data_IF_175264947497
#
_entry.id   IF_175264947497
#
_cell.length_a   1.000
_cell.length_b   1.000
_cell.length_c   1.000
_cell.angle_alpha   90.00
_cell.angle_beta   90.00
_cell.angle_gamma   90.00
#
_symmetry.space_group_name_H-M   'P 1'
#
loop_
_entity.id
_entity.type
_entity.pdbx_description
1 polymer ?
#
# COMPACT_ATOMS: atom_id res chain seq x y z
N UNK A 1 34.87 5.63 -1.82
CA UNK A 1 33.93 5.27 -2.19
C UNK A 1 32.76 6.15 -0.86
N UNK A 2 31.57 6.55 -1.76
CA UNK A 2 30.68 6.84 -0.90
C UNK A 2 29.39 5.73 0.09
N UNK A 3 30.43 5.18 0.85
CA UNK A 3 29.76 4.07 1.98
C UNK A 3 27.88 4.69 2.41
N UNK A 4 27.83 5.87 2.55
CA UNK A 4 26.97 6.96 2.44
C UNK A 4 25.78 6.83 1.28
N UNK A 5 26.05 6.57 0.18
CA UNK A 5 25.77 6.67 -1.17
C UNK A 5 24.89 5.48 -1.80
N UNK A 6 25.99 4.14 -0.79
CA UNK A 6 25.37 2.74 -0.95
C UNK A 6 24.29 2.49 -0.42
N UNK A 7 24.48 3.05 1.30
CA UNK A 7 23.44 2.79 1.90
C UNK A 7 21.65 3.52 1.64
N UNK A 8 22.49 4.78 0.81
CA UNK A 8 20.76 5.20 0.78
C UNK A 8 19.86 4.50 -0.87
N UNK A 9 20.78 3.75 -1.65
CA UNK A 9 20.55 3.05 -2.94
C UNK A 9 19.61 2.02 -2.76
N UNK A 10 20.07 1.35 -1.07
CA UNK A 10 19.70 -0.24 -0.86
C UNK A 10 18.99 -0.22 -0.01
N UNK A 11 18.47 1.31 0.94
CA UNK A 11 17.11 1.31 1.72
C UNK A 11 15.99 2.00 1.02
N UNK A 12 16.27 2.80 -0.03
CA UNK A 12 15.59 2.83 -1.39
C UNK A 12 15.30 1.60 -2.25
N UNK A 13 15.42 0.93 -2.54
CA UNK A 13 15.60 -0.65 -3.11
C UNK A 13 14.32 -1.17 -1.97
N UNK A 14 15.00 -1.44 -0.89
CA UNK A 14 14.18 -2.52 0.03
C UNK A 14 12.98 -1.89 0.21
N UNK A 15 12.99 -0.23 0.49
CA UNK A 15 10.97 0.60 0.34
C UNK A 15 10.15 0.15 -0.85
N UNK A 16 11.11 0.20 -1.78
CA UNK A 16 10.18 -0.41 -3.18
C UNK A 16 10.08 -1.73 -2.91
N UNK A 17 10.56 -2.78 -2.93
CA UNK A 17 10.12 -4.20 -2.49
C UNK A 17 8.98 -3.98 -1.83
N UNK A 18 9.54 -3.42 -0.36
CA UNK A 18 7.83 -3.20 0.37
C UNK A 18 6.94 -3.35 -0.10
N UNK A 19 6.75 -1.80 -0.81
CA UNK A 19 5.54 -1.57 -1.61
C UNK A 19 5.06 -2.41 -2.42
N UNK A 20 5.99 -3.15 -3.32
CA UNK A 20 5.42 -4.27 -4.13
C UNK A 20 4.74 -5.54 -3.67
N UNK A 21 5.68 -5.96 -2.36
CA UNK A 21 5.06 -6.94 -1.54
C UNK A 21 3.53 -6.53 -1.41
N UNK A 22 3.72 -5.28 -0.58
CA UNK A 22 2.14 -4.79 -0.57
C UNK A 22 1.17 -4.69 -1.49
N UNK A 23 1.51 -4.24 -2.95
CA UNK A 23 0.28 -4.47 -3.88
C UNK A 23 -0.03 -5.34 -4.36
N UNK A 24 0.73 -6.88 -3.66
CA UNK A 24 -0.41 -7.64 -4.00
C UNK A 24 -1.39 -7.75 -3.54
N UNK A 25 -1.65 -7.23 -2.18
CA UNK A 25 -3.34 -6.81 -1.84
C UNK A 25 -4.01 -6.00 -2.74
N UNK A 26 -3.72 -5.19 -3.55
CA UNK A 26 -4.57 -4.31 -4.58
C UNK A 26 -5.33 -4.79 -5.21
N UNK A 27 -6.12 -4.50 -5.89
CA UNK A 27 -7.20 -4.98 -7.03
C UNK A 27 -6.43 -5.22 -8.21
N UNK A 28 -6.98 -5.79 -8.86
CA UNK A 28 -5.78 -6.73 -10.50
C UNK A 28 -5.40 -5.13 -11.45
N UNK A 29 -6.21 -4.20 -11.10
CA UNK A 29 -5.71 -3.14 -12.02
C UNK A 29 -5.05 -2.12 -11.59
N UNK A 30 -5.15 -2.21 -10.23
CA UNK A 30 -4.28 -1.29 -9.16
C UNK A 30 -2.70 -1.36 -9.19
N UNK A 31 -2.97 -3.05 -9.06
CA UNK A 31 -1.19 -3.81 -9.00
C UNK A 31 -0.71 -2.95 -10.04
N UNK A 32 -1.10 -3.64 -11.18
CA UNK A 32 -0.55 -3.69 -12.37
C UNK A 32 -0.32 -1.90 -13.19
N UNK A 33 -0.71 -1.16 -12.61
CA UNK A 33 -0.58 0.48 -12.62
C UNK A 33 0.62 0.02 -11.39
N UNK A 34 0.86 0.01 -10.10
CA UNK A 34 2.18 0.07 -9.70
C UNK A 34 3.15 -0.81 -10.08
N UNK A 35 3.19 -2.13 -10.39
CA UNK A 35 4.14 -3.20 -10.78
C UNK A 35 4.87 -2.45 -12.44
N UNK A 36 3.76 -1.54 -13.25
CA UNK A 36 4.54 -1.08 -14.10
C UNK A 36 5.40 0.37 -14.40
N UNK A 37 4.84 0.82 -13.00
CA UNK A 37 5.14 1.96 -12.62
C UNK A 37 6.94 1.89 -12.07
N UNK A 38 6.77 0.58 -11.35
CA UNK A 38 7.96 0.47 -10.21
C UNK A 38 9.30 -0.57 -11.01
N UNK A 39 8.56 -1.53 -11.52
CA UNK A 39 9.45 -2.32 -12.09
C UNK A 39 9.85 -2.29 -13.19
N UNK A 40 8.57 -1.93 -13.93
CA UNK A 40 9.24 -1.65 -15.60
C UNK A 40 9.60 -0.25 -16.04
N UNK A 41 9.51 0.64 -14.95
CA UNK A 41 10.01 1.84 -15.14
C UNK A 41 8.86 3.00 -15.86
N UNK A 42 8.13 2.76 -16.44
CA UNK A 42 7.00 3.22 -17.45
C UNK A 42 6.75 4.55 -16.72
N UNK A 43 6.67 5.83 -17.52
CA UNK A 43 6.44 6.66 -17.19
C UNK A 43 5.10 7.56 -17.35
N UNK A 44 4.70 8.40 -16.39
CA UNK A 44 3.39 8.93 -16.00
C UNK A 44 2.80 8.85 -17.60
N UNK A 45 3.53 9.63 -18.45
CA UNK A 45 3.16 9.77 -19.80
C UNK A 45 2.62 8.43 -20.89
N UNK A 46 3.65 7.72 -20.19
CA UNK A 46 3.06 6.50 -21.08
C UNK A 46 2.15 5.76 -20.59
N UNK A 47 2.21 5.79 -19.26
CA UNK A 47 0.83 4.58 -18.47
C UNK A 47 -0.32 5.59 -18.61
N UNK A 48 -0.95 7.28 -19.00
CA UNK A 48 -1.85 7.38 -19.25
C UNK A 48 -1.86 7.47 -20.89
N UNK A 49 -0.96 7.25 -21.65
CA UNK A 49 -1.74 6.63 -23.14
C UNK A 49 -2.08 5.46 -22.86
N UNK A 50 -1.32 4.61 -23.09
CA UNK A 50 -1.82 3.43 -22.82
C UNK A 50 -2.87 3.19 -22.06
N UNK A 51 -3.96 3.94 -21.24
CA UNK A 51 -5.06 3.77 -20.37
C UNK A 51 -6.02 4.50 -21.12
N UNK A 52 -5.46 5.38 -22.18
CA UNK A 52 -6.30 6.36 -22.71
C UNK A 52 -7.13 7.62 -21.40
N UNK A 53 -6.24 7.86 -20.61
CA UNK A 53 -6.50 8.83 -19.29
C UNK A 53 -5.54 10.01 -19.52
N UNK A 54 -5.88 11.05 -18.72
CA UNK A 54 -4.94 12.29 -18.42
C UNK A 54 -4.01 11.93 -17.93
N UNK A 55 -2.83 12.41 -17.70
CA UNK A 55 -1.49 12.46 -16.77
C UNK A 55 -1.42 12.80 -15.43
N UNK A 56 -2.36 13.45 -15.18
CA UNK A 56 -3.60 14.41 -14.02
C UNK A 56 -4.21 13.01 -13.34
N UNK A 57 -4.73 12.18 -14.07
CA UNK A 57 -5.71 11.49 -13.51
C UNK A 57 -4.49 10.17 -13.04
N UNK A 58 -3.56 9.96 -14.00
CA UNK A 58 -2.67 9.00 -13.67
C UNK A 58 -1.92 9.03 -12.07
N UNK A 59 -1.28 10.17 -12.51
CA UNK A 59 -0.63 11.29 -11.17
C UNK A 59 -1.21 10.84 -10.11
N UNK A 60 -2.38 11.39 -10.15
CA UNK A 60 -3.33 11.19 -8.52
C UNK A 60 -3.58 9.88 -8.29
N UNK A 61 -4.12 9.08 -8.99
CA UNK A 61 -4.21 7.70 -8.59
C UNK A 61 -2.87 6.75 -8.05
N UNK A 62 -1.60 7.24 -9.16
CA UNK A 62 -0.52 6.53 -8.29
C UNK A 62 -0.54 7.18 -6.98
N UNK A 63 -0.35 8.36 -6.60
CA UNK A 63 -0.23 9.07 -5.45
C UNK A 63 -1.37 8.51 -4.17
N UNK A 64 -2.61 8.25 -4.59
CA UNK A 64 -3.45 8.06 -3.90
C UNK A 64 -2.86 6.28 -3.60
N UNK A 65 -2.47 5.37 -4.40
CA UNK A 65 -2.55 4.55 -4.22
C UNK A 65 -1.33 3.99 -3.12
N UNK A 66 0.10 5.11 -3.43
CA UNK A 66 1.19 5.05 -2.71
C UNK A 66 0.54 5.52 -1.06
N UNK A 67 0.11 6.19 -0.75
CA UNK A 67 -0.35 6.37 0.13
C UNK A 67 -1.12 5.30 1.22
N UNK A 68 -2.17 4.74 0.35
CA UNK A 68 -2.68 3.24 0.82
C UNK A 68 -1.67 2.33 1.13
N UNK A 69 -1.01 2.34 0.47
CA UNK A 69 0.50 0.78 0.56
C UNK A 69 1.52 1.07 1.36
N UNK A 70 1.98 2.85 2.21
CA UNK A 70 2.33 3.01 3.10
C UNK A 70 1.75 3.10 3.93
N UNK A 71 0.31 3.30 4.11
CA UNK A 71 -0.66 3.02 5.76
C UNK A 71 -0.39 1.34 5.61
N UNK A 72 -0.83 0.94 4.69
CA UNK A 72 -1.09 -0.89 4.80
C UNK A 72 0.12 -1.59 5.66
N UNK A 73 1.60 -1.05 4.69
CA UNK A 73 2.67 -1.67 5.61
C UNK A 73 3.59 -0.94 6.87
N UNK A 74 2.64 -0.07 7.43
CA UNK A 74 3.14 0.94 8.79
C UNK A 74 2.21 0.18 9.77
N UNK A 75 1.02 -0.93 9.27
CA UNK A 75 -0.11 -1.09 10.67
C UNK A 75 0.12 -2.51 11.21
N UNK A 76 0.73 -3.71 10.29
CA UNK A 76 0.79 -5.15 10.97
C UNK A 76 1.79 -5.68 9.94
N UNK A 77 2.56 -6.87 10.41
CA UNK A 77 2.88 -8.22 9.98
C UNK A 77 1.62 -8.92 9.03
N UNK A 78 2.12 -8.84 8.08
CA UNK A 78 1.32 -9.10 6.49
C UNK A 78 0.72 -11.13 6.93
N UNK A 79 1.49 -11.69 7.79
CA UNK A 79 0.94 -13.03 7.95
C UNK A 79 -0.54 -13.01 8.81
N UNK A 80 -0.74 -11.80 9.75
CA UNK A 80 -1.73 -11.84 10.64
C UNK A 80 -3.19 -11.64 10.21
N UNK A 81 -4.01 -12.18 11.28
CA UNK A 81 -6.07 -11.57 10.63
C UNK A 81 -5.81 -9.99 10.98
N UNK A 82 -4.62 -9.10 11.57
CA UNK A 82 -4.93 -8.17 11.48
C UNK A 82 -4.39 -7.38 10.53
N UNK A 83 -3.08 -7.84 10.08
CA UNK A 83 -2.69 -8.15 8.57
C UNK A 83 -3.61 -7.97 7.28
N UNK A 84 -4.28 -9.32 7.34
CA UNK A 84 -5.43 -9.81 6.43
C UNK A 84 -6.46 -8.68 6.35
N UNK A 85 -7.29 -8.20 7.71
CA UNK A 85 -8.18 -7.17 7.65
C UNK A 85 -8.01 -5.81 7.49
N UNK A 86 -6.28 -5.23 7.56
CA UNK A 86 -5.65 -4.03 7.29
C UNK A 86 -5.83 -4.04 5.50
N UNK A 87 -5.29 -5.33 4.92
CA UNK A 87 -5.63 -5.06 3.46
C UNK A 87 -6.75 -4.96 2.76
N UNK A 88 -7.93 -5.53 3.46
CA UNK A 88 -8.91 -5.65 2.95
C UNK A 88 -9.59 -3.79 2.88
N UNK A 89 -9.22 -3.47 4.23
CA UNK A 89 -9.74 -2.14 5.04
C UNK A 89 -8.99 -1.40 2.99
N UNK A 90 -8.12 -1.25 4.07
CA UNK A 90 -7.05 -0.28 3.87
C UNK A 90 -6.48 -0.23 2.25
N UNK A 91 -6.75 -1.56 1.47
CA UNK A 91 -6.14 -1.83 -0.46
C UNK A 91 -7.20 -2.41 -1.21
N UNK A 92 -8.20 -2.84 -0.05
CA UNK A 92 -9.51 -3.14 -1.37
C UNK A 92 -10.69 -2.02 -1.05
N UNK A 93 -10.34 -1.50 -0.43
CA UNK A 93 -11.73 -0.58 -0.23
C UNK A 93 -12.74 -1.44 1.01
N UNK A 94 -12.97 -2.02 1.32
CA UNK A 94 -14.24 -3.48 1.60
C UNK A 94 -14.39 -2.87 3.02
N UNK A 95 -16.18 -2.59 3.05
CA UNK A 95 -16.71 -2.19 4.35
C UNK A 95 -16.10 -2.87 5.24
N UNK A 96 -16.49 -2.78 6.84
CA UNK A 96 -16.63 -3.78 7.87
C UNK A 96 -17.07 -4.71 7.86
N UNK A 97 -18.65 -4.82 7.42
CA UNK A 97 -19.29 -5.90 6.54
C UNK A 97 -19.13 -6.85 5.97
N UNK A 98 -18.74 -6.07 4.61
CA UNK A 98 -17.91 -7.19 3.80
C UNK A 98 -16.75 -7.95 4.60
N UNK A 99 -15.75 -7.27 5.15
CA UNK A 99 -14.65 -7.82 6.11
C UNK A 99 -14.87 -8.61 7.32
N UNK A 100 -16.40 -8.79 7.57
CA UNK A 100 -16.48 -9.50 8.81
C UNK A 100 -17.10 -11.15 8.31
N UNK A 101 -17.33 -10.68 7.24
CA UNK A 101 -18.48 -11.90 6.43
C UNK A 101 -17.68 -13.06 5.66
N UNK A 102 -16.25 -11.76 4.71
CA UNK A 102 -15.10 -12.58 4.06
C UNK A 102 -13.93 -13.26 4.94
N UNK A 103 -13.90 -12.72 6.21
CA UNK A 103 -13.00 -13.04 7.29
C UNK A 103 -13.61 -13.98 8.15
N UNK A 104 -14.62 -14.38 8.57
CA UNK A 104 -16.00 -15.28 9.44
C UNK A 104 -15.41 -15.21 11.09
N UNK A 105 -15.59 -13.36 10.78
CA UNK A 105 -14.79 -12.75 12.42
C UNK A 105 -16.28 -11.99 12.45
N UNK A 106 -16.46 -11.58 13.75
CA UNK A 106 -17.45 -10.29 14.55
C UNK A 106 -16.77 -8.82 13.99
N UNK A 107 -17.61 -8.03 13.56
CA UNK A 107 -17.72 -6.82 12.94
C UNK A 107 -16.54 -6.25 14.12
N UNK A 108 -17.18 -6.00 15.47
CA UNK A 108 -16.17 -6.30 16.37
C UNK A 108 -14.82 -6.07 16.38
N UNK A 109 -14.37 -7.74 16.54
CA UNK A 109 -12.95 -8.09 15.87
C UNK A 109 -12.01 -6.66 14.37
N UNK A 110 -13.41 -6.55 13.31
CA UNK A 110 -12.86 -5.90 12.17
C UNK A 110 -12.64 -4.48 12.94
N UNK A 111 -13.30 -3.79 13.41
CA UNK A 111 -13.01 -2.56 14.10
C UNK A 111 -12.12 -2.32 14.89
N UNK A 112 -11.68 -3.29 15.73
CA UNK A 112 -10.29 -3.18 16.97
C UNK A 112 -9.60 -3.55 15.78
N UNK A 113 -9.32 -4.33 15.01
CA UNK A 113 -7.89 -3.97 14.32
C UNK A 113 -7.33 -3.06 13.57
N UNK A 114 -8.70 -2.53 12.91
CA UNK A 114 -8.95 -1.14 11.95
C UNK A 114 -8.35 -0.10 12.91
N UNK A 115 -8.51 0.09 14.08
CA UNK A 115 -8.02 0.95 15.34
C UNK A 115 -6.58 0.72 15.44
N UNK A 116 -6.63 -0.02 15.60
CA UNK A 116 -5.09 -0.44 16.41
C UNK A 116 -4.27 -0.15 15.18
N UNK A 117 -4.52 -0.25 13.63
CA UNK A 117 -3.60 -0.17 12.67
C UNK A 117 -3.76 1.21 12.53
N UNK A 118 -5.03 2.42 12.74
CA UNK A 118 -4.72 3.64 13.14
C UNK A 118 -3.66 4.09 14.14
N UNK A 119 -3.58 3.60 15.03
CA UNK A 119 -2.59 3.64 16.41
C UNK A 119 -1.08 3.13 15.91
N UNK A 120 -1.18 2.27 15.28
CA UNK A 120 0.16 2.01 14.62
C UNK A 120 0.69 2.69 13.74
N UNK A 121 0.01 3.25 12.40
CA UNK A 121 0.50 4.24 11.76
C UNK A 121 0.53 5.61 12.20
N UNK A 122 -0.01 6.03 13.54
CA UNK A 122 0.06 7.13 14.21
C UNK A 122 1.85 7.25 14.65
N UNK A 123 1.86 6.25 15.76
CA UNK A 123 3.41 5.84 16.29
C UNK A 123 4.31 5.94 15.50
N UNK A 124 4.26 5.23 14.27
CA UNK A 124 5.31 5.33 13.10
C UNK A 124 5.46 6.66 12.36
N UNK A 125 4.61 7.69 12.60
CA UNK A 125 4.72 8.30 11.77
C UNK A 125 5.42 9.98 12.74
N UNK A 126 5.39 9.72 14.29
CA UNK A 126 5.83 10.61 15.02
C UNK A 126 7.48 10.17 15.56
N UNK A 127 7.63 8.48 15.32
CA UNK A 127 8.76 7.85 14.99
C UNK A 127 9.85 8.48 14.53
N UNK A 128 9.69 9.07 12.87
CA UNK A 128 10.14 9.53 12.07
C UNK A 128 10.09 11.11 11.75
N UNK A 129 10.24 11.33 12.91
CA UNK A 129 10.44 12.89 13.58
C UNK A 129 11.43 13.11 14.28
#
# INVERSE_FOLDING_TARGET
MDENLYDHRQAMREKVEDMLRAARGLKRKDRKLIEQYFLEGRSITNLAKSRRKCRQTISSRIRKLLKRLRNYNACYPRSTLGGAIARDYFLRGMSIREISKNRRCSEYRVRKHIRLAEIYKKKKAGAER
#
